data_IF_423374162456
#
_entry.id   IF_423374162456
#
_cell.length_a   1.000
_cell.length_b   1.000
_cell.length_c   1.000
_cell.angle_alpha   90.00
_cell.angle_beta   90.00
_cell.angle_gamma   90.00
#
_symmetry.space_group_name_H-M   'P 1'
#
loop_
_entity.id
_entity.type
_entity.pdbx_description
1 polymer ?
#
# COMPACT_ATOMS: atom_id res chain seq x y z
N UNK A 1 -13.04 2.35 -8.40
CA UNK A 1 -13.28 1.48 -9.13
C UNK A 1 -13.20 1.98 -10.79
N UNK A 2 -12.25 1.65 -11.71
CA UNK A 2 -11.93 2.61 -12.63
C UNK A 2 -13.96 2.34 -13.46
N UNK A 3 -13.91 3.64 -13.85
CA UNK A 3 -15.67 4.19 -14.59
C UNK A 3 -14.69 5.03 -16.47
N UNK A 4 -13.70 4.61 -16.47
CA UNK A 4 -13.27 5.47 -17.92
C UNK A 4 -13.34 4.47 -18.93
N UNK A 5 -13.66 5.42 -20.31
CA UNK A 5 -13.61 4.63 -21.40
C UNK A 5 -12.42 5.07 -22.47
N UNK A 6 -11.62 5.29 -22.00
CA UNK A 6 -10.04 5.77 -22.44
C UNK A 6 -9.50 4.79 -22.48
N UNK A 7 -9.03 4.41 -23.73
CA UNK A 7 -7.88 2.92 -23.54
C UNK A 7 -6.51 3.52 -22.69
N UNK A 8 -6.12 4.64 -23.16
CA UNK A 8 -4.65 5.51 -22.78
C UNK A 8 -4.61 5.52 -21.28
N UNK A 9 -5.58 5.51 -21.01
CA UNK A 9 -5.75 5.88 -19.60
C UNK A 9 -4.98 4.89 -18.82
N UNK A 10 -5.51 3.64 -19.25
CA UNK A 10 -5.20 2.32 -18.62
C UNK A 10 -3.62 1.86 -19.09
N UNK A 11 -2.80 2.01 -20.69
CA UNK A 11 -2.29 1.71 -21.11
C UNK A 11 -0.73 1.51 -20.35
N UNK A 12 -0.78 2.75 -19.20
CA UNK A 12 0.30 2.57 -18.22
C UNK A 12 -0.15 2.95 -16.74
N UNK A 13 -1.39 2.35 -17.06
CA UNK A 13 -2.19 2.19 -15.57
C UNK A 13 -0.93 1.13 -14.45
N UNK A 14 -0.35 0.21 -15.02
CA UNK A 14 0.22 -1.00 -14.71
C UNK A 14 1.58 -0.61 -14.21
N UNK A 15 2.14 0.31 -13.95
CA UNK A 15 3.12 1.08 -13.19
C UNK A 15 2.59 1.37 -11.85
N UNK A 16 1.59 1.77 -11.36
CA UNK A 16 1.36 2.21 -10.59
C UNK A 16 0.09 1.18 -9.33
N UNK A 17 -0.89 0.51 -10.69
CA UNK A 17 -2.21 -0.39 -10.20
C UNK A 17 -1.34 -1.80 -10.90
N UNK A 18 -1.85 -2.93 -9.72
CA UNK A 18 -1.91 -4.02 -10.36
C UNK A 18 -3.41 -4.67 -10.57
N UNK A 19 -4.19 -4.60 -11.89
CA UNK A 19 -4.84 -5.50 -12.43
C UNK A 19 -5.76 -6.75 -11.87
N UNK A 20 -6.46 -6.88 -10.75
CA UNK A 20 -7.46 -7.57 -10.27
C UNK A 20 -8.33 -8.48 -10.92
N UNK A 21 -8.22 -9.46 -11.70
CA UNK A 21 -9.46 -9.88 -12.45
C UNK A 21 -10.58 -10.76 -11.48
N UNK A 22 -11.49 -10.45 -11.17
CA UNK A 22 -12.71 -11.25 -10.73
C UNK A 22 -13.79 -11.59 -11.55
N UNK A 23 -15.03 -12.33 -10.73
CA UNK A 23 -15.96 -12.54 -11.81
C UNK A 23 -17.09 -11.37 -11.81
N UNK A 24 -16.31 -10.21 -12.12
CA UNK A 24 -16.76 -9.27 -12.79
C UNK A 24 -15.81 -8.18 -13.29
N UNK A 25 -16.20 -6.45 -13.14
CA UNK A 25 -14.86 -5.46 -14.16
C UNK A 25 -13.60 -5.48 -13.45
N UNK A 26 -12.41 -5.79 -13.98
CA UNK A 26 -11.20 -5.87 -13.63
C UNK A 26 -10.93 -4.85 -12.37
N UNK A 27 -10.84 -4.97 -11.20
CA UNK A 27 -10.58 -4.21 -10.47
C UNK A 27 -8.48 -3.66 -10.40
N UNK A 28 -8.71 -2.30 -10.20
CA UNK A 28 -7.37 -1.61 -10.23
C UNK A 28 -6.60 -1.07 -9.24
N UNK A 29 -5.86 -1.70 -8.04
CA UNK A 29 -5.56 -1.65 -7.25
C UNK A 29 -4.35 -1.15 -7.02
N UNK A 30 -4.12 -0.44 -6.10
CA UNK A 30 -2.87 0.39 -5.88
C UNK A 30 -1.68 -0.47 -4.85
N UNK A 31 -0.16 0.05 -5.87
CA UNK A 31 0.70 -1.14 -5.43
C UNK A 31 1.50 0.16 -4.31
N UNK A 32 0.90 -0.30 -3.36
CA UNK A 32 1.59 0.80 -2.80
C UNK A 32 1.52 -0.30 -0.93
N UNK A 33 2.16 0.36 0.33
CA UNK A 33 1.66 -0.09 1.43
C UNK A 33 1.66 1.15 2.55
N UNK A 34 0.71 1.04 3.10
CA UNK A 34 0.06 2.30 4.57
C UNK A 34 1.00 1.90 5.51
N UNK A 35 2.36 2.68 6.20
CA UNK A 35 2.79 2.26 7.11
C UNK A 35 2.27 3.13 8.54
N UNK A 36 2.35 3.39 9.41
CA UNK A 36 1.96 3.90 10.53
C UNK A 36 2.37 3.36 11.89
N UNK A 37 2.76 3.64 13.00
CA UNK A 37 2.99 3.40 14.37
C UNK A 37 1.88 3.64 15.08
N UNK A 38 1.06 4.95 14.08
CA UNK A 38 -0.65 4.69 15.25
C UNK A 38 -1.33 4.42 14.12
N UNK A 39 -2.51 3.40 14.31
CA UNK A 39 -4.09 2.63 13.73
C UNK A 39 -4.73 4.00 13.53
N UNK A 40 -4.40 5.63 13.69
CA UNK A 40 -5.21 6.24 13.75
C UNK A 40 -5.35 7.09 12.09
N UNK A 41 -4.12 6.76 11.57
CA UNK A 41 -4.18 7.26 10.26
C UNK A 41 -4.65 6.65 9.27
N UNK A 42 -4.35 5.42 9.49
CA UNK A 42 -4.46 3.63 8.53
C UNK A 42 -6.23 3.54 8.44
N UNK A 43 -6.38 3.97 9.84
CA UNK A 43 -8.07 3.81 10.14
C UNK A 43 -8.91 5.00 9.28
N UNK A 44 -8.48 6.04 9.55
CA UNK A 44 -8.79 6.94 8.74
C UNK A 44 -9.18 6.62 7.26
N UNK A 45 -7.87 6.46 6.57
CA UNK A 45 -7.54 6.21 5.17
C UNK A 45 -8.49 5.08 4.61
N UNK A 46 -8.87 3.89 5.29
CA UNK A 46 -9.72 2.84 5.06
C UNK A 46 -11.15 3.02 5.12
N UNK A 47 -11.66 4.28 6.11
CA UNK A 47 -12.79 4.85 6.33
C UNK A 47 -13.24 6.00 5.25
N UNK A 48 -12.46 6.36 4.49
CA UNK A 48 -12.46 7.11 3.20
C UNK A 48 -12.91 6.66 2.53
N UNK A 49 -13.16 7.70 1.38
CA UNK A 49 -14.04 7.65 -0.41
C UNK A 49 -13.46 6.73 -1.00
N UNK A 50 -11.96 6.61 -1.00
CA UNK A 50 -10.84 5.58 -1.63
C UNK A 50 -10.49 4.48 -0.61
N UNK A 51 -11.03 3.88 0.70
CA UNK A 51 -10.56 3.07 1.60
C UNK A 51 -10.43 1.68 0.61
N UNK A 52 -11.71 1.38 0.38
CA UNK A 52 -11.98 0.08 -0.38
C UNK A 52 -11.17 -0.04 -1.62
N UNK A 53 -9.84 1.00 -2.09
CA UNK A 53 -8.84 1.12 -3.24
C UNK A 53 -7.96 0.00 -2.53
N UNK A 54 -7.59 0.24 -1.68
CA UNK A 54 -6.56 -0.65 -0.88
C UNK A 54 -6.81 -1.72 -0.96
N UNK A 55 -5.73 -2.44 -0.59
CA UNK A 55 -6.25 -3.86 0.11
C UNK A 55 -5.42 -3.78 1.34
N UNK A 56 -6.36 -4.42 2.16
CA UNK A 56 -6.68 -4.70 3.71
C UNK A 56 -5.17 -4.93 4.20
N UNK A 57 -4.54 -6.62 3.54
CA UNK A 57 -2.93 -6.70 3.48
C UNK A 57 -1.67 -5.71 3.59
N UNK A 58 -2.01 -4.18 2.88
CA UNK A 58 -1.00 -3.47 2.50
C UNK A 58 -1.11 -2.64 4.03
N UNK A 59 -1.65 -2.46 4.72
CA UNK A 59 -1.93 -1.99 6.04
C UNK A 59 -0.87 -2.21 7.13
N UNK A 60 -0.21 -1.86 7.71
CA UNK A 60 1.01 -1.79 9.10
C UNK A 60 0.72 -0.76 9.69
N UNK A 61 0.38 -0.76 11.15
CA UNK A 61 0.07 -0.41 12.06
C UNK A 61 0.36 -0.63 13.40
N UNK A 62 1.26 0.00 14.28
CA UNK A 62 1.60 -0.13 15.62
C UNK A 62 0.68 0.42 16.57
N UNK A 63 0.75 0.25 18.25
CA UNK A 63 0.02 0.04 18.70
C UNK A 63 0.41 1.08 19.49
N UNK A 64 2.32 1.52 19.74
CA UNK A 64 2.90 2.80 20.63
C UNK A 64 3.37 3.81 19.06
N UNK A 65 2.91 5.18 18.95
CA UNK A 65 3.35 6.41 18.26
C UNK A 65 5.15 6.37 18.24
N UNK A 66 5.63 6.59 17.32
CA UNK A 66 7.08 7.48 17.81
C UNK A 66 7.37 8.73 18.81
N UNK A 67 6.33 9.42 18.90
CA UNK A 67 6.39 10.30 19.65
C UNK A 67 6.95 11.73 18.92
N UNK A 68 6.93 11.64 17.68
CA UNK A 68 8.25 12.46 17.13
C UNK A 68 10.32 12.30 17.78
N UNK A 69 10.47 11.05 18.18
CA UNK A 69 11.00 10.26 19.01
C UNK A 69 11.87 9.36 17.39
N UNK A 70 12.79 9.93 16.61
CA UNK A 70 13.64 8.89 15.69
C UNK A 70 14.25 7.62 16.15
N UNK A 71 14.73 7.68 17.19
CA UNK A 71 15.10 6.39 17.61
C UNK A 71 14.16 5.63 18.22
N UNK A 72 13.15 5.65 18.58
CA UNK A 72 11.80 4.94 18.81
C UNK A 72 11.17 4.37 17.73
N UNK A 73 11.07 5.60 16.99
CA UNK A 73 10.59 4.65 15.37
C UNK A 73 11.56 3.43 14.80
N UNK A 74 12.93 3.97 14.63
CA UNK A 74 13.96 3.29 13.93
C UNK A 74 14.40 1.77 14.68
N UNK A 75 14.77 2.21 16.12
CA UNK A 75 15.66 0.60 17.09
C UNK A 75 14.32 0.10 17.98
N UNK A 76 13.54 0.68 17.83
CA UNK A 76 11.86 -0.50 19.02
C UNK A 76 11.06 -0.62 18.06
N UNK A 77 10.22 0.46 18.11
CA UNK A 77 8.51 0.17 17.65
C UNK A 77 8.85 -0.02 16.34
N UNK A 78 9.24 0.97 15.31
CA UNK A 78 8.87 0.42 13.90
C UNK A 78 10.16 -0.62 13.57
N UNK A 79 11.29 -1.37 14.39
CA UNK A 79 11.50 -2.89 14.43
C UNK A 79 10.35 -4.06 14.66
N UNK A 80 9.67 -3.48 15.13
CA UNK A 80 8.49 -4.63 15.30
C UNK A 80 7.55 -4.68 13.85
N UNK A 81 7.52 -3.78 13.12
CA UNK A 81 6.89 -3.71 12.01
C UNK A 81 7.65 -4.10 10.58
N UNK A 82 8.69 -4.10 10.51
CA UNK A 82 9.29 -4.27 9.26
C UNK A 82 9.75 -5.06 8.44
N UNK A 83 9.84 -6.91 9.03
CA UNK A 83 9.56 -7.83 9.04
C UNK A 83 8.21 -8.15 7.74
N UNK A 84 7.25 -8.14 8.55
CA UNK A 84 5.92 -7.83 8.07
C UNK A 84 5.97 -6.79 7.04
N UNK A 85 6.34 -5.72 6.84
CA UNK A 85 6.47 -4.42 5.81
C UNK A 85 6.96 -5.63 4.48
N UNK A 86 8.57 -5.70 4.76
CA UNK A 86 9.18 -6.77 3.54
C UNK A 86 8.99 -7.54 3.30
N UNK A 87 8.22 -8.48 3.75
CA UNK A 87 7.24 -9.71 3.40
C UNK A 87 6.15 -9.58 2.27
N UNK A 88 5.14 -7.79 2.70
CA UNK A 88 4.44 -7.81 1.33
C UNK A 88 5.15 -6.97 -0.10
N UNK A 89 6.54 -6.10 0.59
CA UNK A 89 7.08 -5.29 -0.32
C UNK A 89 7.50 -6.49 -0.89
N UNK A 90 8.52 -7.42 -0.48
CA UNK A 90 8.61 -8.86 -1.42
C UNK A 90 8.07 -9.02 -2.80
N UNK A 91 6.74 -9.78 -2.00
CA UNK A 91 5.57 -10.01 -2.72
C UNK A 91 5.01 -9.14 -3.86
N UNK A 92 4.93 -8.02 -3.54
CA UNK A 92 4.49 -6.89 -4.23
C UNK A 92 5.52 -6.90 -5.66
N UNK A 93 6.49 -6.56 -5.30
CA UNK A 93 7.99 -6.64 -6.10
C UNK A 93 8.24 -7.71 -6.75
N UNK A 94 7.96 -8.84 -6.35
CA UNK A 94 8.26 -10.65 -7.39
C UNK A 94 6.73 -10.44 -8.54
N UNK A 95 5.81 -9.76 -8.38
CA UNK A 95 4.37 -9.34 -9.13
C UNK A 95 4.71 -8.48 -10.14
N UNK A 96 5.99 -7.86 -9.99
CA UNK A 96 6.45 -6.80 -11.18
C UNK A 96 6.96 -7.55 -12.21
N UNK A 97 6.69 -7.75 -13.35
CA UNK A 97 7.55 -8.03 -14.81
C UNK A 97 9.10 -7.40 -14.84
N UNK A 98 8.75 -6.14 -14.71
CA UNK A 98 10.04 -5.38 -14.53
C UNK A 98 10.02 -3.91 -13.24
N UNK A 99 10.27 -4.39 -11.79
CA UNK A 99 10.19 -3.50 -10.66
C UNK A 99 11.47 -2.27 -10.99
N UNK A 100 10.96 -0.79 -11.54
CA UNK A 100 11.68 0.16 -11.80
C UNK A 100 12.23 0.86 -10.11
N UNK A 101 11.47 0.55 -9.32
CA UNK A 101 12.10 1.37 -7.71
C UNK A 101 10.91 1.59 -6.91
N UNK A 102 11.25 1.81 -6.07
CA UNK A 102 10.47 2.29 -4.56
C UNK A 102 10.00 3.88 -4.42
N UNK A 103 8.83 4.61 -4.23
CA UNK A 103 8.58 5.82 -4.27
C UNK A 103 8.40 6.15 -2.57
N UNK A 104 8.78 6.82 -1.68
CA UNK A 104 8.62 6.92 -0.32
C UNK A 104 8.52 8.16 -0.05
N UNK A 105 7.18 8.39 0.43
CA UNK A 105 6.36 9.59 0.65
C UNK A 105 6.24 9.73 2.41
#
# INVERSE_FOLDING_TARGET
>A
MYVGNDPLQIARAGVYFSPVDSAGPTKYVPRSVQIDLEAGVCNHIRSGPLGALFRPDTFFTGESGAGNNWAKGYYTEGAELIDGIFDVIRRQSEACDALQGFQII
#
